data_IF_704875616140
#
_entry.id   IF_704875616140
#
_cell.length_a   1.000
_cell.length_b   1.000
_cell.length_c   1.000
_cell.angle_alpha   90.00
_cell.angle_beta   90.00
_cell.angle_gamma   90.00
#
_symmetry.space_group_name_H-M   'P 1'
#
loop_
_entity.id
_entity.type
_entity.pdbx_description
1 polymer ?
#
# COMPACT_ATOMS: atom_id res chain seq x y z
N UNK A 1 -5.74 -11.68 -2.81
CA UNK A 1 -6.14 -10.04 -2.34
C UNK A 1 -7.75 -10.27 -2.26
N UNK A 2 -7.90 -9.87 -1.32
CA UNK A 2 -9.24 -9.04 -1.06
C UNK A 2 -9.76 -7.60 -1.27
N UNK A 3 -10.46 -6.73 -1.79
CA UNK A 3 -10.86 -5.66 -1.89
C UNK A 3 -10.08 -4.66 -0.71
N UNK A 4 -10.51 -5.11 0.55
CA UNK A 4 -9.72 -4.25 1.96
C UNK A 4 -8.36 -4.33 1.64
N UNK A 5 -7.81 -4.78 1.47
CA UNK A 5 -6.27 -4.88 1.45
C UNK A 5 -5.76 -4.08 0.52
N UNK A 6 -6.15 -3.68 -0.65
CA UNK A 6 -5.76 -2.61 -1.71
C UNK A 6 -5.51 -1.23 -0.98
N UNK A 7 -6.56 -0.83 -0.33
CA UNK A 7 -7.20 0.77 0.55
C UNK A 7 -6.37 0.98 1.56
N UNK A 8 -5.53 -0.08 2.32
CA UNK A 8 -5.34 -0.33 4.00
C UNK A 8 -4.17 0.81 4.01
N UNK A 9 -3.55 1.64 3.32
CA UNK A 9 -2.61 2.42 3.02
C UNK A 9 -2.53 3.62 2.35
N UNK A 10 -3.94 3.85 1.86
CA UNK A 10 -4.58 5.40 1.37
C UNK A 10 -4.44 6.51 1.83
N UNK A 11 -3.71 7.57 1.74
CA UNK A 11 -3.53 8.98 2.64
C UNK A 11 -4.16 10.28 1.34
N UNK A 12 -4.98 10.89 1.93
CA UNK A 12 -5.27 11.92 0.58
C UNK A 12 -4.36 12.97 1.04
N UNK A 13 -3.40 12.92 1.02
CA UNK A 13 -2.45 13.94 1.52
C UNK A 13 -1.39 14.37 0.07
N UNK A 14 -1.43 14.92 -0.53
CA UNK A 14 -0.43 15.57 -1.42
C UNK A 14 1.24 14.87 -1.37
N UNK A 15 1.39 14.43 -2.64
CA UNK A 15 2.73 13.48 -2.25
C UNK A 15 2.49 12.17 -1.61
N UNK A 16 1.27 11.61 -1.62
CA UNK A 16 1.14 10.42 -0.70
C UNK A 16 0.06 9.46 -1.92
N UNK A 17 0.83 8.21 -2.11
CA UNK A 17 0.05 7.35 -2.60
C UNK A 17 -1.31 7.15 -2.95
N UNK A 18 -1.98 7.25 -3.80
CA UNK A 18 -3.46 7.84 -3.16
C UNK A 18 -4.23 7.21 -5.13
N UNK A 19 -4.01 6.04 -5.01
CA UNK A 19 -4.75 5.64 -6.96
C UNK A 19 -5.90 4.72 -6.00
N UNK A 20 -7.14 5.10 -6.99
CA UNK A 20 -8.62 4.34 -6.50
C UNK A 20 -8.53 3.13 -7.49
N UNK A 21 -9.20 2.50 -7.19
CA UNK A 21 -9.70 1.06 -7.42
C UNK A 21 -10.20 1.28 -8.42
N UNK A 22 -10.14 0.20 -9.77
CA UNK A 22 -10.99 -0.15 -10.69
C UNK A 22 -10.86 -1.92 -11.21
N UNK A 23 -12.39 -2.04 -11.94
CA UNK A 23 -12.10 -3.55 -11.84
C UNK A 23 -10.93 -3.66 -12.91
N UNK A 24 -10.40 -3.09 -13.43
CA UNK A 24 -9.00 -3.50 -14.41
C UNK A 24 -7.91 -3.30 -13.18
N UNK A 25 -7.78 -2.77 -12.23
CA UNK A 25 -6.55 -2.23 -11.66
C UNK A 25 -6.69 -3.14 -10.51
N UNK A 26 -7.74 -3.95 -10.49
CA UNK A 26 -7.86 -5.31 -9.53
C UNK A 26 -7.65 -6.52 -9.73
N UNK A 27 -7.84 -6.45 -11.57
CA UNK A 27 -7.66 -7.58 -12.50
C UNK A 27 -6.14 -7.34 -12.23
N UNK A 28 -5.54 -6.33 -12.59
CA UNK A 28 -4.13 -6.35 -13.23
C UNK A 28 -3.42 -6.67 -11.67
N UNK A 29 -4.06 -6.29 -10.33
CA UNK A 29 -3.25 -6.75 -9.06
C UNK A 29 -3.46 -8.62 -9.07
N UNK A 30 -4.51 -8.92 -9.52
CA UNK A 30 -4.74 -10.57 -9.44
C UNK A 30 -3.72 -10.82 -10.45
N UNK A 31 -3.10 -10.41 -11.52
CA UNK A 31 -2.32 -10.79 -12.32
C UNK A 31 -1.20 -10.80 -11.62
N UNK A 32 -0.52 -9.56 -11.10
CA UNK A 32 1.01 -9.92 -10.77
C UNK A 32 1.28 -10.22 -8.92
N UNK A 33 0.27 -11.22 -8.61
CA UNK A 33 0.17 -12.06 -7.54
C UNK A 33 0.71 -13.58 -8.72
N UNK A 34 0.65 -13.52 -9.43
CA UNK A 34 0.85 -14.82 -10.07
C UNK A 34 2.61 -14.27 -10.62
N UNK A 35 2.99 -13.83 -10.72
CA UNK A 35 4.82 -13.50 -10.37
C UNK A 35 5.22 -13.35 -9.30
N UNK A 36 4.86 -13.20 -8.34
CA UNK A 36 5.05 -13.08 -6.39
C UNK A 36 5.15 -11.32 -6.81
N UNK A 37 4.87 -10.65 -7.45
CA UNK A 37 4.69 -9.29 -7.42
C UNK A 37 3.31 -8.94 -6.89
N UNK A 38 3.50 -7.52 -6.50
CA UNK A 38 2.88 -6.02 -6.11
C UNK A 38 2.80 -4.87 -6.74
N UNK A 39 1.85 -4.04 -6.49
CA UNK A 39 2.27 -2.66 -7.22
C UNK A 39 2.53 -1.76 -5.65
N UNK A 40 3.93 -1.42 -6.34
CA UNK A 40 4.43 0.13 -4.62
C UNK A 40 3.25 0.56 -4.34
N UNK A 41 2.42 1.22 -4.73
CA UNK A 41 1.43 2.17 -4.27
C UNK A 41 0.50 2.12 -3.50
N UNK A 42 0.33 0.64 -3.69
CA UNK A 42 -0.63 -0.43 -2.65
C UNK A 42 0.24 -0.17 -1.32
N UNK A 43 1.28 0.04 -0.91
CA UNK A 43 2.03 -0.19 0.20
C UNK A 43 2.58 1.24 0.57
N UNK A 44 3.47 1.61 -0.52
CA UNK A 44 4.07 3.09 0.12
C UNK A 44 4.51 3.30 1.15
N UNK A 45 3.38 4.59 1.44
CA UNK A 45 2.38 5.19 2.46
C UNK A 45 3.02 4.22 3.89
N UNK A 46 3.06 3.12 4.16
CA UNK A 46 3.24 2.19 5.21
C UNK A 46 4.58 2.17 5.10
N UNK A 47 5.76 2.00 3.83
CA UNK A 47 6.71 1.62 4.00
C UNK A 47 7.84 2.99 4.29
N UNK A 48 7.45 3.96 3.28
CA UNK A 48 7.93 5.25 3.02
C UNK A 48 7.46 6.22 4.19
N UNK A 49 7.50 5.99 5.36
CA UNK A 49 6.75 7.45 6.63
C UNK A 49 7.78 9.12 6.53
N UNK A 50 7.42 9.75 6.29
CA UNK A 50 7.79 10.91 6.00
C UNK A 50 9.05 11.24 7.01
N UNK A 51 9.33 10.79 8.53
CA UNK A 51 10.23 10.34 9.31
C UNK A 51 10.37 9.08 9.95
N UNK A 52 11.47 8.60 9.91
CA UNK A 52 11.64 7.56 10.45
C UNK A 52 10.44 7.05 11.86
N UNK A 53 10.16 6.19 11.67
CA UNK A 53 8.91 5.51 12.71
C UNK A 53 9.21 4.10 13.59
N UNK A 54 10.07 4.21 14.38
CA UNK A 54 10.43 2.34 15.13
C UNK A 54 8.59 1.90 15.29
N UNK A 55 9.14 0.73 14.87
CA UNK A 55 8.23 -0.34 15.45
C UNK A 55 8.04 -0.39 16.96
N UNK A 56 9.49 0.04 17.68
CA UNK A 56 9.77 -0.79 18.99
C UNK A 56 8.82 0.60 20.04
N UNK A 57 8.71 0.08 21.29
CA UNK A 57 8.25 0.89 22.15
C UNK A 57 9.30 1.30 23.50
N UNK A 58 9.93 2.28 23.53
CA UNK A 58 10.66 2.01 24.93
C UNK A 58 10.20 1.78 25.78
N UNK A 59 11.57 0.59 26.32
CA UNK A 59 10.65 0.05 28.08
C UNK A 59 11.82 0.59 28.79
N UNK A 60 11.88 0.42 30.24
CA UNK A 60 12.09 0.14 31.22
C UNK A 60 13.25 -0.49 31.93
#
# INVERSE_FOLDING_TARGET
>A
MSQQENDQYRENIAGRANVPDSPELLAYYKELEKYKTGALWTIANKIEPWQPKSASVPVI
#
